data_IF_735130782998
#
_entry.id   IF_735130782998
#
_cell.length_a   1.000
_cell.length_b   1.000
_cell.length_c   1.000
_cell.angle_alpha   90.00
_cell.angle_beta   90.00
_cell.angle_gamma   90.00
#
_symmetry.space_group_name_H-M   'P 1'
#
loop_
_entity.id
_entity.type
_entity.pdbx_description
1 polymer ?
#
# COMPACT_ATOMS: atom_id res chain seq x y z
N UNK A 1 -97.73 -1.20 18.31
CA UNK A 1 -96.78 -0.04 18.57
C UNK A 1 -95.20 -0.88 18.99
N UNK A 2 -94.43 -0.63 18.17
CA UNK A 2 -93.00 -1.21 18.29
C UNK A 2 -92.29 -0.08 18.06
N UNK A 3 -91.58 0.42 19.34
CA UNK A 3 -90.19 1.22 19.22
C UNK A 3 -89.09 0.40 18.51
N UNK A 4 -88.68 1.43 17.39
CA UNK A 4 -87.22 1.58 16.48
C UNK A 4 -86.06 1.74 17.54
N UNK A 5 -85.11 0.92 17.40
CA UNK A 5 -83.83 0.98 17.75
C UNK A 5 -82.96 1.37 17.03
N UNK A 6 -82.12 2.47 17.06
CA UNK A 6 -81.83 2.87 16.36
C UNK A 6 -80.14 2.43 16.56
N UNK A 7 -79.52 1.66 15.84
CA UNK A 7 -78.06 1.00 16.23
C UNK A 7 -77.17 2.11 15.36
N UNK A 8 -76.39 2.90 16.04
CA UNK A 8 -74.88 3.94 15.66
C UNK A 8 -73.72 2.78 15.54
N UNK A 9 -73.39 2.92 14.20
CA UNK A 9 -71.95 2.19 14.25
C UNK A 9 -70.78 3.12 14.62
N UNK A 10 -70.59 2.21 15.75
CA UNK A 10 -68.74 2.93 16.37
C UNK A 10 -68.04 3.00 15.10
N UNK A 11 -67.48 3.71 14.52
CA UNK A 11 -66.30 3.88 13.21
C UNK A 11 -65.00 4.00 14.19
N UNK A 12 -64.17 2.79 14.88
CA UNK A 12 -62.69 2.86 15.37
C UNK A 12 -62.08 3.25 14.34
N UNK A 13 -61.24 4.62 14.56
CA UNK A 13 -60.27 5.10 13.19
C UNK A 13 -58.85 3.98 13.89
N UNK A 14 -58.77 3.30 13.57
CA UNK A 14 -56.79 2.62 13.56
C UNK A 14 -56.01 3.93 12.98
N UNK A 15 -55.56 4.74 13.68
CA UNK A 15 -54.46 5.44 13.34
C UNK A 15 -53.09 4.66 13.24
N UNK A 16 -52.42 3.95 12.43
CA UNK A 16 -50.89 3.60 12.00
C UNK A 16 -50.30 4.98 12.18
N UNK A 17 -49.86 4.53 13.17
CA UNK A 17 -48.53 6.06 14.12
C UNK A 17 -47.14 4.73 13.16
N UNK A 18 -47.35 5.49 11.67
CA UNK A 18 -45.78 5.39 11.15
C UNK A 18 -44.55 5.89 12.16
N UNK A 19 -44.32 5.51 12.58
CA UNK A 19 -42.50 5.44 13.44
C UNK A 19 -42.03 5.20 12.32
N UNK A 20 -41.33 6.98 12.14
CA UNK A 20 -40.32 7.03 10.92
C UNK A 20 -39.02 6.58 12.12
N UNK A 21 -38.67 5.41 11.87
CA UNK A 21 -37.42 5.57 12.55
C UNK A 21 -35.76 5.92 11.79
N UNK A 22 -36.02 7.69 12.08
CA UNK A 22 -34.32 8.12 11.74
C UNK A 22 -33.43 6.99 12.32
N UNK A 23 -33.06 6.70 11.07
CA UNK A 23 -31.63 5.50 11.59
C UNK A 23 -30.52 7.10 11.33
N UNK A 24 -30.47 7.21 12.65
CA UNK A 24 -29.15 8.14 12.91
C UNK A 24 -27.62 7.52 12.17
N UNK A 25 -27.16 8.39 11.68
CA UNK A 25 -25.68 8.13 10.89
C UNK A 25 -25.26 8.16 12.62
N UNK A 26 -24.58 6.57 13.12
CA UNK A 26 -23.55 6.48 14.09
C UNK A 26 -22.34 6.58 13.71
N UNK A 27 -21.64 7.38 13.90
CA UNK A 27 -20.09 7.47 13.58
C UNK A 27 -19.11 6.50 14.50
N UNK A 28 -19.97 6.16 15.30
CA UNK A 28 -19.11 4.28 15.61
C UNK A 28 -19.81 3.17 15.16
N UNK A 29 -20.26 3.18 13.84
CA UNK A 29 -20.33 2.03 13.22
C UNK A 29 -18.90 1.77 11.81
N UNK A 30 -18.55 3.53 11.49
CA UNK A 30 -17.69 3.67 10.79
C UNK A 30 -16.45 3.16 11.32
N UNK A 31 -16.35 3.84 12.63
CA UNK A 31 -15.12 3.23 13.61
C UNK A 31 -14.91 1.88 13.87
N UNK A 32 -15.61 1.13 13.98
CA UNK A 32 -15.86 -0.38 13.93
C UNK A 32 -15.26 -0.70 12.97
N UNK A 33 -15.66 -0.46 11.61
CA UNK A 33 -15.63 -0.98 10.17
C UNK A 33 -13.66 -1.11 10.07
N UNK A 34 -13.33 0.45 10.35
CA UNK A 34 -12.09 1.00 10.34
C UNK A 34 -11.37 0.03 11.34
N UNK A 35 -11.67 -0.14 12.49
CA UNK A 35 -10.91 -0.88 13.22
C UNK A 35 -10.92 -2.11 12.71
N UNK A 36 -11.85 -2.64 12.63
CA UNK A 36 -12.02 -4.32 12.16
C UNK A 36 -10.79 -4.15 10.59
N UNK A 37 -10.60 -3.77 9.61
CA UNK A 37 -9.90 -3.89 8.47
C UNK A 37 -8.77 -3.55 8.86
N UNK A 38 -8.35 -2.55 9.80
CA UNK A 38 -7.23 -2.41 10.24
C UNK A 38 -6.63 -3.99 11.44
N UNK A 39 -7.43 -4.37 12.05
CA UNK A 39 -7.07 -5.55 12.68
C UNK A 39 -6.69 -6.42 11.75
N UNK A 40 -7.28 -6.67 10.85
CA UNK A 40 -7.50 -8.35 9.47
C UNK A 40 -5.86 -7.86 9.06
N UNK A 41 -5.98 -6.14 8.54
CA UNK A 41 -4.57 -6.20 7.88
C UNK A 41 -3.42 -6.45 8.79
N UNK A 42 -3.39 -5.99 10.06
CA UNK A 42 -2.04 -6.67 11.14
C UNK A 42 -2.15 -7.95 10.98
N UNK A 43 -3.20 -8.49 11.69
CA UNK A 43 -3.18 -9.85 11.38
C UNK A 43 -2.61 -10.54 10.24
N UNK A 44 -3.16 -10.29 8.71
CA UNK A 44 -2.52 -10.77 8.05
C UNK A 44 -1.04 -9.91 7.88
N UNK A 45 -0.16 -9.31 7.82
CA UNK A 45 0.99 -8.80 8.21
C UNK A 45 1.68 -9.96 9.11
N UNK A 46 1.29 -9.54 10.19
CA UNK A 46 1.76 -10.91 11.18
C UNK A 46 1.58 -12.15 10.83
N UNK A 47 0.66 -12.93 9.92
CA UNK A 47 0.93 -13.97 9.29
C UNK A 47 2.03 -14.15 8.32
N UNK A 48 2.34 -13.62 7.50
CA UNK A 48 3.46 -13.35 6.37
C UNK A 48 4.42 -12.85 7.42
N UNK A 49 4.84 -12.24 8.00
CA UNK A 49 6.32 -12.21 9.13
C UNK A 49 6.40 -13.60 9.52
N UNK A 50 5.65 -14.13 9.86
CA UNK A 50 5.28 -15.31 10.74
C UNK A 50 6.73 -16.81 10.18
N UNK A 51 6.79 -16.58 8.89
CA UNK A 51 7.45 -17.36 8.27
C UNK A 51 9.07 -17.40 8.65
N UNK A 52 9.29 -18.56 9.42
CA UNK A 52 10.52 -18.56 9.94
C UNK A 52 12.08 -18.08 9.41
N UNK A 53 12.25 -17.59 8.74
CA UNK A 53 13.79 -17.23 8.06
C UNK A 53 14.62 -15.74 8.01
N UNK A 54 14.24 -14.70 9.43
CA UNK A 54 15.14 -13.95 9.51
C UNK A 54 16.53 -14.38 9.63
N UNK A 55 16.74 -15.47 10.53
CA UNK A 55 18.39 -15.86 10.57
C UNK A 55 19.11 -15.76 8.69
N UNK A 56 18.76 -16.00 8.05
CA UNK A 56 18.81 -16.48 6.55
C UNK A 56 18.54 -14.69 5.97
N UNK A 57 18.04 -13.77 6.37
CA UNK A 57 18.01 -12.55 5.55
C UNK A 57 19.27 -11.27 6.49
N UNK A 58 19.64 -11.96 7.51
CA UNK A 58 20.13 -11.08 8.38
C UNK A 58 21.46 -10.67 8.02
N UNK A 59 22.19 -9.15 8.09
CA UNK A 59 22.97 -9.13 7.51
C UNK A 59 22.88 -8.92 6.15
N UNK A 60 22.07 -9.48 5.28
CA UNK A 60 21.97 -9.33 3.90
C UNK A 60 21.79 -8.09 3.70
N UNK A 61 22.38 -7.68 2.40
CA UNK A 61 22.47 -6.11 1.01
C UNK A 61 20.95 -6.38 0.44
N UNK A 62 20.73 -5.36 0.39
CA UNK A 62 19.45 -4.83 -0.20
C UNK A 62 19.90 -3.27 -0.68
N UNK A 63 19.21 -3.07 -1.84
CA UNK A 63 19.36 -1.74 -2.88
C UNK A 63 18.29 -1.61 -3.62
N UNK A 64 17.83 -0.31 -3.12
CA UNK A 64 16.21 -0.04 -3.23
C UNK A 64 15.88 1.00 -4.11
N UNK A 65 15.30 0.96 -4.77
CA UNK A 65 15.14 1.96 -6.31
C UNK A 65 13.90 2.07 -6.52
N UNK A 66 13.40 3.40 -6.42
CA UNK A 66 12.36 4.05 -6.34
C UNK A 66 12.32 4.43 -8.23
N UNK A 67 10.95 4.34 -8.65
CA UNK A 67 10.41 5.47 -9.68
C UNK A 67 9.13 5.50 -9.88
N UNK A 68 8.68 6.53 -10.34
CA UNK A 68 7.44 6.99 -10.21
C UNK A 68 6.79 6.62 -11.94
N UNK A 69 5.61 5.97 -12.23
CA UNK A 69 5.41 5.91 -13.13
C UNK A 69 3.88 7.56 -13.57
N UNK A 70 4.58 8.29 -14.55
CA UNK A 70 2.85 9.23 -14.71
C UNK A 70 2.81 8.56 -16.71
N UNK A 71 1.57 8.47 -17.11
CA UNK A 71 1.10 7.85 -17.95
C UNK A 71 1.82 7.00 -18.85
N UNK A 72 2.53 6.19 -18.07
CA UNK A 72 3.38 4.96 -18.70
C UNK A 72 4.82 5.47 -18.89
N UNK A 73 4.97 6.45 -18.48
CA UNK A 73 6.69 6.88 -18.56
C UNK A 73 7.28 7.09 -17.15
N UNK A 74 8.08 5.99 -16.80
CA UNK A 74 8.83 5.94 -15.44
C UNK A 74 10.19 7.18 -15.15
N UNK A 75 9.85 7.70 -14.07
CA UNK A 75 10.74 8.62 -13.76
C UNK A 75 11.67 8.15 -12.47
N UNK A 76 13.06 8.16 -13.16
CA UNK A 76 13.45 7.15 -11.58
C UNK A 76 14.66 7.95 -10.87
N UNK A 77 14.79 9.04 -10.44
CA UNK A 77 15.54 10.08 -10.28
C UNK A 77 15.07 10.02 -8.93
N UNK A 78 16.05 9.16 -8.19
CA UNK A 78 16.07 8.81 -6.63
C UNK A 78 16.04 10.09 -5.74
N UNK A 79 16.43 11.11 -6.02
CA UNK A 79 16.92 11.94 -5.12
C UNK A 79 15.08 12.86 -4.99
N UNK A 80 14.01 12.58 -5.62
CA UNK A 80 12.76 12.76 -5.37
C UNK A 80 12.05 12.28 -4.39
N UNK A 81 12.67 10.27 -4.25
CA UNK A 81 12.01 9.89 -3.42
C UNK A 81 12.69 9.50 -1.87
N UNK A 82 13.49 10.38 -1.62
CA UNK A 82 13.76 10.10 0.15
C UNK A 82 13.27 9.79 0.75
N UNK A 83 11.64 10.14 0.88
CA UNK A 83 10.96 10.00 1.89
C UNK A 83 10.27 8.09 1.76
N UNK A 84 9.90 8.29 0.28
CA UNK A 84 9.26 6.41 0.01
C UNK A 84 10.59 5.84 0.13
N UNK A 85 11.28 6.18 -0.32
CA UNK A 85 12.69 5.02 0.48
C UNK A 85 13.03 4.96 1.24
N UNK A 86 12.99 5.90 2.11
CA UNK A 86 12.77 6.20 3.70
C UNK A 86 11.98 5.16 4.34
N UNK A 87 10.49 4.73 4.01
CA UNK A 87 9.77 4.20 4.78
C UNK A 87 9.99 2.77 4.50
N UNK A 88 10.34 2.61 3.12
CA UNK A 88 10.65 1.26 3.12
C UNK A 88 11.87 0.71 3.45
N UNK A 89 13.11 0.73 3.49
CA UNK A 89 14.15 1.19 4.50
C UNK A 89 14.07 0.54 5.74
N UNK A 90 13.39 1.89 6.65
CA UNK A 90 12.86 1.61 8.12
C UNK A 90 12.57 0.02 7.97
N UNK A 91 11.39 -0.15 7.06
CA UNK A 91 11.03 -1.78 7.67
C UNK A 91 12.03 -2.78 7.12
N UNK A 92 12.70 -2.70 6.01
CA UNK A 92 13.82 -3.75 5.56
C UNK A 92 14.81 -3.80 6.82
N UNK A 93 15.07 -2.74 7.58
CA UNK A 93 15.95 -2.57 8.78
C UNK A 93 15.47 -3.44 9.93
N UNK A 94 14.28 -3.35 10.13
CA UNK A 94 13.76 -3.69 10.67
C UNK A 94 13.69 -5.33 11.08
N UNK A 95 13.69 -5.72 10.19
CA UNK A 95 13.83 -7.15 9.43
C UNK A 95 15.25 -7.87 9.51
N UNK A 96 16.32 -6.88 9.37
CA UNK A 96 17.76 -7.43 9.65
C UNK A 96 18.22 -7.51 8.77
N UNK A 97 17.77 -6.89 7.68
CA UNK A 97 18.82 -6.28 6.33
C UNK A 97 19.42 -5.12 6.48
N UNK A 98 20.40 -4.84 5.58
CA UNK A 98 21.37 -3.74 5.57
C UNK A 98 21.12 -3.42 4.55
N UNK A 99 20.45 -1.83 4.69
CA UNK A 99 20.21 -0.92 3.09
C UNK A 99 21.48 0.04 2.43
N UNK A 100 20.85 0.56 1.65
CA UNK A 100 21.68 1.74 0.94
C UNK A 100 20.96 2.69 1.34
N UNK A 101 21.66 3.67 1.45
CA UNK A 101 21.15 5.39 1.66
C UNK A 101 21.14 6.04 0.03
N UNK A 102 19.81 6.84 -0.17
CA UNK A 102 20.30 6.97 -1.66
C UNK A 102 21.61 8.04 -2.13
N UNK A 103 22.29 9.08 -1.01
CA UNK A 103 23.66 9.29 -1.21
C UNK A 103 24.51 8.00 -1.43
N UNK A 104 24.73 6.99 -0.75
CA UNK A 104 25.32 5.78 -1.17
C UNK A 104 25.15 5.18 -2.24
N UNK A 105 24.29 5.38 -3.27
CA UNK A 105 23.70 4.57 -4.20
C UNK A 105 24.38 5.58 -5.40
N UNK A 106 23.59 7.24 -5.11
CA UNK A 106 24.52 8.23 -6.36
C UNK A 106 25.85 7.95 -6.32
N UNK A 107 26.40 7.93 -5.17
CA UNK A 107 27.97 8.07 -5.58
C UNK A 107 29.06 6.86 -6.11
N UNK A 108 28.04 5.66 -6.14
CA UNK A 108 28.43 4.18 -6.70
C UNK A 108 27.53 3.95 -8.22
N UNK A 109 26.54 4.43 -8.13
CA UNK A 109 25.65 3.99 -9.88
C UNK A 109 25.32 4.94 -10.15
N UNK A 110 25.53 5.35 -11.73
CA UNK A 110 25.18 6.62 -12.33
C UNK A 110 23.48 6.56 -12.77
N UNK A 111 22.89 7.47 -12.96
CA UNK A 111 21.50 7.55 -12.91
C UNK A 111 21.40 7.15 -14.43
N UNK A 112 22.20 7.41 -15.10
CA UNK A 112 21.82 6.48 -16.52
C UNK A 112 21.73 4.72 -16.22
N UNK A 113 22.47 4.24 -15.61
CA UNK A 113 21.90 3.10 -15.02
C UNK A 113 20.78 2.95 -14.13
N UNK A 114 20.55 3.39 -13.47
CA UNK A 114 19.31 3.24 -12.91
C UNK A 114 18.03 3.31 -13.84
N UNK A 115 17.81 4.72 -14.79
CA UNK A 115 17.32 5.07 -15.91
C UNK A 115 17.02 3.59 -16.87
N UNK A 116 18.15 2.63 -16.90
CA UNK A 116 17.99 1.56 -18.08
C UNK A 116 17.58 0.75 -17.28
N UNK A 117 17.66 0.16 -16.09
CA UNK A 117 16.94 -0.57 -15.27
C UNK A 117 15.85 -0.59 -15.13
N UNK A 118 14.88 0.64 -14.83
CA UNK A 118 13.68 0.97 -14.91
C UNK A 118 13.00 0.97 -16.68
N UNK A 119 13.96 0.64 -17.68
CA UNK A 119 13.56 0.69 -19.40
C UNK A 119 13.41 -0.89 -19.13
N UNK A 120 14.13 -1.85 -17.85
CA UNK A 120 13.91 -3.23 -18.44
C UNK A 120 15.18 -3.52 -19.00
N UNK A 121 16.45 -3.06 -19.00
CA UNK A 121 17.81 -3.27 -19.39
C UNK A 121 18.33 -4.09 -17.98
N UNK A 122 18.04 -5.29 -17.93
CA UNK A 122 18.72 -6.66 -17.17
C UNK A 122 20.34 -6.50 -16.67
N UNK A 123 21.12 -5.89 -17.67
CA UNK A 123 22.64 -5.84 -17.31
C UNK A 123 22.84 -4.36 -16.51
N UNK A 124 21.94 -3.32 -16.58
CA UNK A 124 22.37 -2.38 -16.04
C UNK A 124 21.89 -2.54 -14.24
N UNK A 125 21.14 -3.60 -14.08
CA UNK A 125 20.40 -3.91 -12.82
C UNK A 125 21.68 -5.03 -11.81
N UNK A 126 22.13 -5.64 -12.91
CA UNK A 126 23.83 -6.45 -12.55
C UNK A 126 24.69 -5.48 -12.36
N UNK A 127 25.14 -4.66 -13.22
CA UNK A 127 26.48 -3.69 -13.10
C UNK A 127 25.99 -2.79 -11.71
N UNK A 128 24.67 -2.30 -11.60
CA UNK A 128 24.82 -1.37 -10.04
C UNK A 128 24.54 -2.70 -8.76
N UNK A 129 24.16 -3.95 -8.69
CA UNK A 129 24.22 -4.16 -7.48
C UNK A 129 25.83 -4.96 -7.39
N UNK A 130 26.82 -5.01 -8.46
CA UNK A 130 27.86 -5.61 -8.58
C UNK A 130 28.62 -4.47 -7.59
N UNK A 131 28.49 -3.25 -8.12
CA UNK A 131 28.69 -1.94 -7.52
C UNK A 131 28.83 -1.76 -6.54
N UNK A 132 27.34 -2.04 -5.75
CA UNK A 132 26.89 -1.63 -4.48
C UNK A 132 27.63 -3.12 -3.61
N UNK A 133 28.29 -4.22 -4.10
CA UNK A 133 27.83 -5.62 -3.41
C UNK A 133 26.41 -6.35 -2.54
N UNK A 134 25.36 -5.62 -3.73
CA UNK A 134 24.23 -5.50 -3.13
C UNK A 134 24.05 -7.14 -3.26
N UNK A 135 23.08 -7.87 -2.29
CA UNK A 135 22.77 -9.69 -2.79
C UNK A 135 21.22 -8.98 -3.30
N UNK A 136 20.00 -8.27 -3.16
CA UNK A 136 18.93 -8.04 -3.44
C UNK A 136 19.08 -6.54 -4.15
N UNK A 137 17.99 -6.66 -5.24
CA UNK A 137 17.39 -5.42 -5.34
C UNK A 137 16.09 -5.57 -5.28
N UNK A 138 15.46 -4.38 -4.84
CA UNK A 138 14.15 -3.87 -4.54
C UNK A 138 13.57 -3.12 -5.45
N UNK A 139 13.09 -3.15 -6.87
CA UNK A 139 12.73 -2.21 -7.47
C UNK A 139 11.38 -1.98 -7.55
N UNK A 140 10.76 -0.69 -6.63
CA UNK A 140 9.22 -0.04 -6.97
C UNK A 140 9.22 1.02 -7.65
N UNK A 141 8.00 0.47 -8.47
CA UNK A 141 7.01 1.66 -8.79
C UNK A 141 5.85 2.45 -8.97
N UNK A 142 5.82 3.45 -8.13
CA UNK A 142 4.80 4.30 -7.82
C UNK A 142 3.89 4.95 -8.79
N UNK A 143 2.38 4.54 -8.65
CA UNK A 143 1.74 5.62 -9.57
C UNK A 143 0.85 6.11 -8.91
N UNK A 144 0.90 7.80 -8.81
CA UNK A 144 0.09 8.81 -7.93
C UNK A 144 -1.20 9.17 -8.67
N UNK A 145 -2.18 9.41 -9.08
CA UNK A 145 -3.36 9.47 -9.70
C UNK A 145 -3.96 10.58 -8.79
N UNK A 146 -4.09 11.66 -8.81
CA UNK A 146 -5.03 12.80 -8.61
C UNK A 146 -6.33 12.94 -9.24
N UNK A 147 -7.48 12.79 -8.55
CA UNK A 147 -8.74 12.99 -9.30
C UNK A 147 -9.43 13.80 -8.74
N UNK A 148 -10.46 14.62 -9.37
CA UNK A 148 -11.67 15.70 -8.39
C UNK A 148 -12.88 14.99 -8.48
N UNK A 149 -12.96 15.07 -7.52
CA UNK A 149 -14.65 14.58 -7.14
C UNK A 149 -15.21 15.71 -7.31
N UNK A 150 -16.17 15.44 -8.52
CA UNK A 150 -16.94 16.65 -8.83
C UNK A 150 -18.02 17.10 -8.30
N UNK A 151 -18.83 15.72 -7.33
CA UNK A 151 -19.97 15.86 -6.26
C UNK A 151 -19.48 16.41 -5.41
N UNK A 152 -18.51 16.14 -4.61
CA UNK A 152 -17.96 16.69 -2.80
C UNK A 152 -16.54 17.90 -3.45
N UNK A 153 -16.76 17.89 -4.43
CA UNK A 153 -15.28 18.99 -4.65
C UNK A 153 -14.29 18.72 -4.38
N UNK A 154 -13.71 18.09 -3.74
CA UNK A 154 -12.50 17.31 -3.16
C UNK A 154 -11.61 16.37 -4.17
N UNK A 155 -10.22 16.55 -3.86
CA UNK A 155 -8.99 15.64 -4.78
C UNK A 155 -9.18 14.31 -3.49
N UNK A 156 -9.26 12.86 -4.82
CA UNK A 156 -9.29 11.60 -4.75
C UNK A 156 -8.01 11.68 -5.07
N UNK A 157 -6.87 10.85 -4.02
CA UNK A 157 -5.28 10.61 -4.15
C UNK A 157 -5.43 8.75 -4.79
N UNK A 158 -4.83 8.26 -5.78
CA UNK A 158 -5.15 6.73 -5.93
C UNK A 158 -3.60 6.81 -5.95
N UNK A 159 -3.57 5.94 -5.19
CA UNK A 159 -2.23 5.01 -4.73
C UNK A 159 -1.68 3.56 -5.50
N UNK A 160 -0.91 3.45 -6.67
CA UNK A 160 -0.60 1.97 -7.24
C UNK A 160 0.85 1.76 -6.76
N UNK A 161 1.16 0.93 -5.96
CA UNK A 161 2.71 0.49 -5.86
C UNK A 161 3.03 -1.06 -6.37
N UNK A 162 3.99 -1.16 -7.14
CA UNK A 162 4.49 -2.61 -7.79
C UNK A 162 5.59 -2.55 -6.97
N UNK A 163 5.96 -3.74 -6.53
CA UNK A 163 7.37 -4.20 -6.14
C UNK A 163 7.83 -5.04 -6.70
N UNK A 164 9.39 -5.05 -7.20
CA UNK A 164 9.51 -6.38 -7.87
C UNK A 164 11.34 -6.75 -7.27
N UNK A 165 11.10 -7.48 -6.06
CA UNK A 165 12.52 -8.03 -5.80
C UNK A 165 13.37 -9.11 -6.63
N UNK A 166 14.63 -8.66 -6.64
CA UNK A 166 15.47 -9.84 -7.79
C UNK A 166 16.88 -9.71 -6.75
N UNK A 167 17.54 -11.15 -7.17
CA UNK A 167 18.68 -11.32 -6.45
C UNK A 167 19.65 -10.63 -7.52
N UNK A 168 21.00 -10.79 -6.80
CA UNK A 168 22.15 -9.95 -7.59
C UNK A 168 22.43 -10.57 -8.93
N UNK A 169 21.79 -11.72 -9.14
CA UNK A 169 21.85 -12.13 -10.60
C UNK A 169 20.76 -11.65 -11.32
N UNK A 170 19.91 -11.59 -10.94
CA UNK A 170 18.57 -10.94 -12.19
C UNK A 170 17.26 -11.63 -11.48
N UNK A 171 17.64 -13.03 -10.56
CA UNK A 171 16.77 -13.74 -11.02
C UNK A 171 15.75 -13.30 -10.03
N UNK A 172 14.19 -12.92 -10.45
CA UNK A 172 12.89 -12.65 -9.77
C UNK A 172 12.77 -13.56 -8.80
N UNK A 173 12.91 -12.87 -7.30
CA UNK A 173 12.53 -13.41 -5.88
C UNK A 173 11.08 -13.54 -5.97
N UNK A 174 10.10 -12.11 -5.72
CA UNK A 174 9.06 -11.87 -5.55
C UNK A 174 8.70 -10.83 -6.47
N UNK A 175 7.40 -10.84 -6.37
CA UNK A 175 6.55 -9.80 -6.73
C UNK A 175 5.41 -9.35 -6.35
N UNK A 176 5.19 -8.32 -5.69
CA UNK A 176 3.94 -8.06 -4.94
C UNK A 176 3.30 -6.17 -5.20
N UNK A 177 2.14 -5.93 -5.17
CA UNK A 177 1.46 -5.26 -5.25
C UNK A 177 0.67 -4.51 -4.20
N UNK A 178 0.72 -3.13 -4.00
CA UNK A 178 -0.62 -2.59 -3.21
C UNK A 178 -1.07 -1.22 -3.12
N UNK A 179 -2.13 -1.25 -3.05
CA UNK A 179 -3.23 0.12 -4.05
C UNK A 179 -3.65 0.65 -2.40
N UNK A 180 -3.51 1.96 -2.22
CA UNK A 180 -4.77 2.46 -1.43
C UNK A 180 -5.39 3.59 -1.97
N UNK A 181 -6.34 4.39 -1.46
CA UNK A 181 -6.91 5.53 -1.70
C UNK A 181 -7.57 6.09 -0.88
N UNK A 182 -7.31 7.73 -0.66
CA UNK A 182 -7.81 8.65 0.13
C UNK A 182 -8.63 9.92 -0.65
N UNK A 183 -9.07 10.32 0.14
CA UNK A 183 -9.58 11.90 -0.24
C UNK A 183 -8.33 12.58 0.41
N UNK A 184 -7.95 13.56 -0.26
CA UNK A 184 -7.01 14.87 -0.40
C UNK A 184 -7.47 16.02 -0.29
N UNK A 185 -7.49 17.36 0.24
CA UNK A 185 -7.46 18.68 -0.14
C UNK A 185 -6.55 18.97 -0.87
N UNK A 186 -5.71 20.09 -0.59
CA UNK A 186 -4.85 20.92 -1.24
C UNK A 186 -4.06 20.22 -1.25
N UNK A 187 -3.16 19.57 -0.12
CA UNK A 187 -1.98 18.79 -0.25
C UNK A 187 -1.44 17.31 -0.69
N UNK A 188 -2.35 16.97 -2.25
CA UNK A 188 -2.50 15.94 -2.92
C UNK A 188 -1.11 14.56 -2.90
N UNK A 189 0.60 16.20 -2.91
CA UNK A 189 1.52 15.35 -2.74
C UNK A 189 1.78 14.57 -1.17
N UNK A 190 1.47 15.21 0.07
CA UNK A 190 1.76 14.82 1.39
C UNK A 190 0.57 13.70 1.53
N UNK A 191 -0.70 14.11 1.28
CA UNK A 191 -1.07 12.83 1.62
C UNK A 191 -0.75 11.42 0.66
N UNK A 192 -0.40 11.37 -0.52
CA UNK A 192 0.32 10.42 -1.66
C UNK A 192 1.49 9.58 -0.51
N UNK A 193 2.12 10.33 0.50
CA UNK A 193 3.09 9.93 0.99
C UNK A 193 2.83 9.21 2.43
N UNK A 194 1.48 9.93 3.11
CA UNK A 194 0.61 9.02 3.96
C UNK A 194 0.34 7.64 3.53
N UNK A 195 -0.62 7.95 2.29
CA UNK A 195 -0.76 6.11 1.97
C UNK A 195 0.26 5.52 1.41
N UNK A 196 1.51 5.67 1.20
CA UNK A 196 2.52 4.82 0.79
C UNK A 196 3.14 4.49 1.88
N UNK A 197 3.65 4.93 2.94
CA UNK A 197 4.00 4.91 4.46
C UNK A 197 2.98 3.19 4.99
N UNK A 198 1.49 3.63 5.23
CA UNK A 198 0.28 3.09 5.16
C UNK A 198 0.46 1.11 4.79
N UNK A 199 1.07 1.48 3.34
CA UNK A 199 0.94 0.11 2.41
C UNK A 199 2.11 -0.24 2.69
N UNK A 200 3.52 0.33 2.85
CA UNK A 200 4.81 -0.48 2.98
C UNK A 200 4.67 -1.48 3.62
N UNK A 201 4.04 -1.41 4.74
CA UNK A 201 4.11 -2.96 5.65
C UNK A 201 3.62 -4.09 5.14
N UNK A 202 3.01 -3.98 4.45
CA UNK A 202 2.25 -5.03 3.72
C UNK A 202 2.84 -5.40 2.57
N UNK A 203 4.11 -4.44 2.37
CA UNK A 203 4.46 -4.80 0.69
C UNK A 203 5.97 -5.33 1.58
N UNK A 204 6.33 -5.18 2.71
CA UNK A 204 7.67 -5.62 3.19
C UNK A 204 7.63 -7.02 3.27
N UNK A 205 6.61 -7.40 4.58
CA UNK A 205 6.10 -8.59 4.82
C UNK A 205 5.65 -9.54 3.76
N UNK A 206 4.93 -9.25 2.59
CA UNK A 206 4.45 -9.87 1.62
C UNK A 206 6.03 -10.80 0.97
N UNK A 207 6.92 -9.34 0.22
CA UNK A 207 7.99 -9.73 -0.06
C UNK A 207 9.48 -10.34 0.98
N UNK A 208 9.04 -10.13 2.40
CA UNK A 208 9.22 -11.21 3.49
C UNK A 208 8.90 -12.73 3.23
N UNK A 209 8.05 -12.67 3.34
CA UNK A 209 7.22 -14.75 3.29
C UNK A 209 7.50 -14.92 1.74
N UNK A 210 7.39 -14.24 0.62
CA UNK A 210 7.90 -14.79 -0.70
C UNK A 210 9.22 -15.51 -0.59
N UNK A 211 10.11 -14.61 0.22
CA UNK A 211 11.88 -14.88 -0.17
C UNK A 211 11.86 -15.99 0.85
N UNK A 212 11.11 -15.76 1.85
CA UNK A 212 11.18 -17.33 2.86
C UNK A 212 10.81 -18.49 2.22
N UNK A 213 9.54 -18.64 1.84
CA UNK A 213 8.71 -19.92 0.77
C UNK A 213 9.82 -20.25 -0.46
N UNK A 214 10.50 -19.75 -0.70
CA UNK A 214 11.08 -19.79 -1.99
C UNK A 214 12.55 -20.45 -1.77
N UNK A 215 13.28 -19.68 -0.38
CA UNK A 215 14.62 -20.40 0.01
C UNK A 215 14.28 -21.58 1.27
N UNK A 216 12.89 -22.20 1.17
CA UNK A 216 12.62 -23.55 2.45
C UNK A 216 12.65 -24.30 1.80
N UNK A 217 12.10 -24.51 0.11
CA UNK A 217 12.63 -26.16 -0.22
C UNK A 217 13.89 -26.37 -0.92
N UNK A 218 14.53 -27.24 0.04
CA UNK A 218 15.60 -27.73 -0.68
C UNK A 218 16.04 -27.97 -2.27
#
# INVERSE_FOLDING_TARGET
>A
MTPRTLLLPLLLGLSLALTAQAQGFKFSDEDQADKAEEMEKNARINSLLSTPCRAKIKNQKIMVLIGESRNGLISARQSVYNSHISAINSRLKAMGLKTYTQEQIRQQVAQAEIDAYFKNDPDAALNASKKLAANYILRGVIETQATRNLMVNVNQVNINMAFTLTGANGKLISQTSASNASYAGADTSGMALTLINESADEVVATLYSDYCKRRGHP
#
